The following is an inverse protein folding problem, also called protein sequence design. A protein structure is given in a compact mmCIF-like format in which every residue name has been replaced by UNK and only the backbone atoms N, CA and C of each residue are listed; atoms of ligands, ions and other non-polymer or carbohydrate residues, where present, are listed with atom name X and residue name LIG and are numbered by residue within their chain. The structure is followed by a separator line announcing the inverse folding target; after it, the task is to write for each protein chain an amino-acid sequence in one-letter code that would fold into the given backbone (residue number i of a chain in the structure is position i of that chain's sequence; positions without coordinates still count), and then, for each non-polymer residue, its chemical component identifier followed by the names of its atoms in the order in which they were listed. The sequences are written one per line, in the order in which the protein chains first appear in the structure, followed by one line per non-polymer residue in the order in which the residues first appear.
data_IF_132117533330
#
_entry.id   IF_132117533330
#
_cell.length_a   1.000
_cell.length_b   1.000
_cell.length_c   1.000
_cell.angle_alpha   90.00
_cell.angle_beta   90.00
_cell.angle_gamma   90.00
#
_symmetry.space_group_name_H-M   'P 1'
#
loop_
_entity.id
_entity.type
_entity.pdbx_description
1 polymer ?
#
# COMPACT_ATOMS: atom_id res chain seq x y z
N UNK A 1 14.72 -33.23 8.75
CA UNK A 1 14.82 -31.98 9.35
C UNK A 1 15.95 -31.24 8.49
N UNK A 2 17.47 -31.38 8.40
CA UNK A 2 18.09 -30.48 7.83
C UNK A 2 17.98 -30.67 6.17
N UNK A 3 17.59 -31.58 5.68
CA UNK A 3 17.08 -31.70 3.75
C UNK A 3 16.33 -30.50 3.44
N UNK A 4 15.02 -30.71 4.54
CA UNK A 4 14.09 -29.47 3.84
C UNK A 4 14.54 -28.21 4.16
N UNK A 5 15.14 -27.87 5.03
CA UNK A 5 15.78 -26.62 5.08
C UNK A 5 16.27 -25.84 4.23
N UNK A 6 16.78 -26.89 3.62
CA UNK A 6 18.10 -26.16 2.62
C UNK A 6 16.63 -26.50 0.74
N UNK A 7 16.13 -26.99 1.14
CA UNK A 7 15.40 -27.13 -0.09
C UNK A 7 14.43 -25.59 -0.37
N UNK A 8 13.69 -25.65 1.19
CA UNK A 8 13.00 -24.36 1.48
C UNK A 8 13.98 -23.08 0.95
N UNK A 9 15.06 -22.96 1.24
CA UNK A 9 15.96 -21.56 1.02
C UNK A 9 16.50 -21.58 -0.14
N UNK A 10 16.41 -22.78 -0.90
CA UNK A 10 16.40 -22.65 -2.32
C UNK A 10 15.56 -22.37 -3.15
N UNK A 11 14.25 -23.04 -2.65
CA UNK A 11 12.71 -22.10 -2.74
C UNK A 11 12.71 -20.67 -3.45
N UNK A 12 13.16 -20.05 -1.90
CA UNK A 12 13.64 -18.87 -1.51
C UNK A 12 14.36 -17.85 -2.28
N UNK A 13 15.32 -18.69 -3.21
CA UNK A 13 16.50 -18.08 -3.50
C UNK A 13 16.04 -17.61 -5.10
N UNK A 14 15.13 -18.49 -5.22
CA UNK A 14 14.66 -18.41 -6.66
C UNK A 14 13.12 -17.78 -7.19
N UNK A 15 12.46 -16.58 -6.18
CA UNK A 15 11.85 -15.85 -6.15
C UNK A 15 12.04 -15.00 -6.55
N UNK A 16 13.52 -13.99 -6.93
CA UNK A 16 14.19 -13.15 -7.55
C UNK A 16 13.61 -13.79 -9.25
N UNK A 17 13.64 -14.87 -9.67
CA UNK A 17 13.89 -15.07 -10.98
C UNK A 17 11.91 -15.21 -11.59
N UNK A 18 11.19 -15.00 -10.55
CA UNK A 18 9.78 -15.44 -10.77
C UNK A 18 8.82 -13.95 -11.27
N UNK A 19 8.30 -14.10 -11.78
CA UNK A 19 7.48 -13.14 -12.29
C UNK A 19 5.64 -13.47 -11.75
N UNK A 20 4.94 -12.83 -11.17
CA UNK A 20 3.98 -12.91 -10.69
C UNK A 20 2.99 -11.98 -10.90
N UNK A 21 2.04 -12.22 -12.05
CA UNK A 21 0.99 -11.59 -11.78
C UNK A 21 -0.05 -11.07 -10.80
N UNK A 22 -0.73 -10.51 -10.55
CA UNK A 22 -1.30 -9.79 -9.58
C UNK A 22 -3.08 -9.32 -9.81
N UNK A 23 -3.85 -9.74 -10.12
CA UNK A 23 -4.79 -8.98 -10.73
C UNK A 23 -6.15 -8.56 -9.66
N UNK A 24 -6.34 -7.54 -9.60
CA UNK A 24 -7.37 -7.01 -8.57
C UNK A 24 -7.36 -5.54 -8.64
N UNK A 25 -7.99 -5.39 -7.71
CA UNK A 25 -8.15 -3.59 -7.17
C UNK A 25 -7.04 -3.55 -6.40
N UNK A 26 -6.44 -2.23 -7.01
CA UNK A 26 -5.66 -1.31 -6.20
C UNK A 26 -6.52 -0.18 -5.25
N UNK A 27 -6.18 -0.14 -4.21
CA UNK A 27 -6.54 0.62 -3.39
C UNK A 27 -5.46 1.89 -2.81
N UNK A 28 -5.64 2.95 -2.79
CA UNK A 28 -5.11 3.57 -2.02
C UNK A 28 -5.14 3.91 -0.39
N UNK A 29 -4.58 3.16 0.46
CA UNK A 29 -4.66 3.34 1.96
C UNK A 29 -4.27 4.78 2.62
N UNK A 30 -5.09 5.50 2.84
CA UNK A 30 -4.92 6.37 3.46
C UNK A 30 -4.95 7.12 5.18
N UNK A 31 -3.69 7.15 5.85
CA UNK A 31 -3.82 7.33 7.06
C UNK A 31 -3.43 8.73 7.49
N UNK A 32 -4.44 8.96 8.17
CA UNK A 32 -4.52 10.72 8.86
C UNK A 32 -4.54 10.04 10.69
N UNK A 33 -3.09 10.69 11.10
CA UNK A 33 -2.35 11.15 12.11
C UNK A 33 -2.89 12.25 12.76
N UNK A 34 -3.40 12.13 14.04
CA UNK A 34 -3.97 13.53 14.65
C UNK A 34 -3.92 13.39 16.14
N UNK A 35 -3.95 14.17 16.99
CA UNK A 35 -4.47 14.44 18.58
C UNK A 35 -6.11 14.95 18.34
N UNK A 36 -6.43 14.37 19.58
CA UNK A 36 -7.98 14.98 19.86
C UNK A 36 -7.72 15.99 21.29
N UNK A 37 -8.01 16.98 20.98
CA UNK A 37 -7.90 17.74 22.10
C UNK A 37 -9.52 18.63 23.00
N UNK A 38 -10.51 18.65 22.20
CA UNK A 38 -11.79 18.63 22.85
C UNK A 38 -13.17 18.22 21.77
N UNK A 39 -14.07 18.25 22.50
CA UNK A 39 -15.08 17.45 21.97
C UNK A 39 -15.64 19.46 21.31
N UNK A 40 -16.41 19.09 19.76
CA UNK A 40 -16.90 19.88 19.24
C UNK A 40 -18.20 20.84 20.17
N UNK A 41 -18.21 21.92 20.09
CA UNK A 41 -19.04 22.79 20.68
C UNK A 41 -20.27 22.91 19.79
N UNK A 42 -20.28 22.33 18.43
CA UNK A 42 -21.12 22.83 17.71
C UNK A 42 -21.88 21.21 17.52
N UNK A 43 -21.33 20.42 17.50
CA UNK A 43 -22.03 18.86 17.55
C UNK A 43 -21.02 17.95 18.46
N UNK A 44 -21.37 17.09 18.92
CA UNK A 44 -21.55 15.49 19.70
C UNK A 44 -20.00 14.86 18.90
N UNK A 45 -19.24 15.87 18.08
CA UNK A 45 -17.94 15.17 17.47
C UNK A 45 -16.57 15.47 18.28
N UNK A 46 -15.67 14.70 17.58
CA UNK A 46 -14.32 15.22 17.72
C UNK A 46 -13.58 15.74 17.40
N UNK A 47 -13.13 17.05 17.63
CA UNK A 47 -11.78 17.94 16.72
C UNK A 47 -10.36 17.39 17.01
N UNK A 48 -9.88 16.88 15.79
CA UNK A 48 -8.96 16.38 15.16
C UNK A 48 -8.17 17.10 14.85
N UNK A 49 -6.60 17.83 15.80
CA UNK A 49 -6.03 18.21 15.62
C UNK A 49 -4.76 17.61 14.23
N UNK A 50 -4.87 17.40 12.58
CA UNK A 50 -3.93 17.09 11.77
C UNK A 50 -2.61 17.29 12.28
N UNK A 51 -1.69 15.97 12.44
CA UNK A 51 0.12 15.95 12.42
C UNK A 51 0.21 15.58 11.48
N UNK A 52 0.11 14.46 10.68
CA UNK A 52 0.56 13.72 9.51
C UNK A 52 -0.20 12.76 8.56
N UNK A 53 0.00 12.42 7.33
CA UNK A 53 -0.72 12.07 6.19
C UNK A 53 -0.02 10.73 5.43
N UNK A 54 -0.33 9.61 5.60
CA UNK A 54 0.70 8.90 5.08
C UNK A 54 -0.28 7.79 3.93
N UNK A 55 0.63 7.44 3.00
CA UNK A 55 -0.37 6.75 1.92
C UNK A 55 0.72 5.27 1.86
N UNK A 56 0.02 4.07 1.47
CA UNK A 56 0.29 3.08 1.45
C UNK A 56 -0.58 2.14 -0.02
N UNK A 57 -0.21 1.43 -0.58
CA UNK A 57 -1.08 0.13 -1.24
C UNK A 57 -1.68 -0.39 -0.52
N UNK A 58 -3.50 -0.18 -0.74
CA UNK A 58 -4.29 -1.57 -0.58
C UNK A 58 -4.79 -2.58 -1.37
N UNK A 59 -5.93 -3.76 -1.12
CA UNK A 59 -6.30 -4.69 -1.89
C UNK A 59 -4.66 -5.55 -2.46
N UNK A 60 -5.22 -5.33 -4.07
CA UNK A 60 -4.08 -6.10 -4.96
C UNK A 60 -2.91 -5.66 -4.82
N UNK A 61 -2.99 -4.10 -4.41
CA UNK A 61 -1.47 -3.18 -4.65
C UNK A 61 -0.98 -3.37 -3.51
N UNK A 62 -1.45 -3.94 -1.97
CA UNK A 62 -0.65 -4.28 -0.76
C UNK A 62 0.06 -6.23 -1.02
N UNK A 63 -0.69 -7.30 -1.84
CA UNK A 63 0.08 -8.44 -2.60
C UNK A 63 1.38 -7.91 -2.88
N UNK A 64 1.15 -6.89 -4.21
CA UNK A 64 2.68 -6.16 -4.87
C UNK A 64 3.79 -5.99 -4.19
N UNK A 65 3.33 -5.34 -2.71
CA UNK A 65 4.28 -4.84 -2.12
C UNK A 65 5.08 -6.11 -1.56
N UNK A 66 4.64 -6.67 -1.14
CA UNK A 66 4.47 -8.12 -0.20
C UNK A 66 5.60 -8.97 -1.39
N UNK A 67 4.86 -9.32 -2.51
CA UNK A 67 6.09 -9.55 -3.32
C UNK A 67 6.85 -9.88 -4.24
N UNK A 68 7.24 -8.01 -3.92
CA UNK A 68 8.33 -7.20 -4.03
C UNK A 68 9.43 -7.32 -3.01
N UNK A 69 8.55 -7.85 -1.56
CA UNK A 69 9.49 -7.17 -0.39
C UNK A 69 10.48 -9.16 0.02
N UNK A 70 9.56 -9.56 -0.70
CA UNK A 70 10.00 -11.58 -1.22
C UNK A 70 10.96 -11.55 -2.17
N UNK A 71 11.32 -10.44 -2.41
CA UNK A 71 12.12 -10.75 -3.74
C UNK A 71 11.86 -10.90 -5.23
N UNK A 72 10.52 -11.18 -5.64
CA UNK A 72 10.02 -11.55 -6.95
C UNK A 72 9.20 -10.23 -7.88
N UNK A 73 9.38 -10.36 -9.28
CA UNK A 73 8.80 -9.46 -9.95
C UNK A 73 7.66 -9.55 -10.34
N UNK A 74 6.70 -8.64 -9.15
CA UNK A 74 5.05 -8.45 -9.44
C UNK A 74 4.70 -7.45 -10.59
N UNK A 75 3.50 -8.42 -11.19
CA UNK A 75 3.10 -8.01 -12.06
C UNK A 75 1.43 -7.48 -12.27
N UNK A 76 1.46 -6.06 -12.20
CA UNK A 76 0.04 -5.59 -11.75
C UNK A 76 -0.83 -5.63 -12.75
N UNK A 77 -2.31 -6.21 -12.67
CA UNK A 77 -2.83 -5.71 -13.81
C UNK A 77 -4.71 -5.84 -13.11
N UNK A 78 -4.96 -4.38 -13.70
CA UNK A 78 -6.07 -4.27 -12.88
C UNK A 78 -6.29 -2.60 -13.84
N UNK A 79 -7.63 -1.66 -13.29
CA UNK A 79 -8.01 -0.39 -13.18
C UNK A 79 -7.34 0.93 -12.41
N UNK A 80 -6.79 1.70 -12.97
CA UNK A 80 -6.92 2.81 -11.85
C UNK A 80 -7.27 4.19 -13.11
N UNK A 81 -8.09 4.98 -11.49
CA UNK A 81 -8.27 6.26 -12.22
C UNK A 81 -7.47 7.24 -12.76
N UNK A 82 -7.78 7.87 -13.52
CA UNK A 82 -6.52 9.24 -13.79
C UNK A 82 -7.02 10.55 -12.68
N UNK A 83 -7.43 10.32 -11.45
CA UNK A 83 -7.34 11.02 -10.14
C UNK A 83 -6.43 11.00 -9.75
N UNK A 84 -6.38 12.17 -8.29
CA UNK A 84 -5.40 11.82 -7.51
C UNK A 84 -5.32 10.50 -6.88
N UNK A 85 -5.73 10.06 -6.37
CA UNK A 85 -5.99 8.61 -5.98
C UNK A 85 -4.76 7.83 -6.85
N UNK A 86 -5.39 7.66 -8.33
CA UNK A 86 -4.60 6.95 -9.26
C UNK A 86 -3.04 7.46 -9.19
N UNK A 87 -2.80 8.49 -9.47
CA UNK A 87 -1.58 9.27 -9.72
C UNK A 87 -0.93 8.99 -8.50
N UNK A 88 -1.46 8.96 -7.36
CA UNK A 88 -0.14 8.24 -5.99
C UNK A 88 0.29 6.67 -6.20
N UNK A 89 -0.54 6.37 -6.57
CA UNK A 89 -0.52 4.74 -7.08
C UNK A 89 0.26 4.36 -7.94
N UNK A 90 0.19 5.21 -8.78
CA UNK A 90 1.47 4.88 -9.93
C UNK A 90 2.81 5.69 -9.79
N UNK A 91 2.97 6.36 -8.74
CA UNK A 91 4.06 7.42 -8.26
C UNK A 91 4.54 6.08 -6.74
N UNK A 92 4.11 5.12 -6.33
CA UNK A 92 4.28 4.08 -5.31
C UNK A 92 5.06 3.21 -6.01
N UNK A 93 3.66 2.57 -7.12
CA UNK A 93 4.92 1.64 -7.83
C UNK A 93 5.92 2.00 -8.36
N UNK A 94 5.81 2.93 -9.15
CA UNK A 94 7.42 3.28 -9.82
C UNK A 94 8.39 3.52 -8.77
N UNK A 95 8.33 4.25 -7.41
CA UNK A 95 9.21 4.35 -6.33
C UNK A 95 10.03 3.08 -6.07
N UNK A 96 8.93 1.72 -6.07
CA UNK A 96 9.04 0.25 -6.08
C UNK A 96 9.92 -0.73 -6.92
N UNK A 97 9.86 0.58 -8.14
CA UNK A 97 10.44 -0.12 -9.34
C UNK A 97 9.43 -0.99 -9.94
N UNK A 98 8.03 -1.22 -9.90
CA UNK A 98 6.98 -1.84 -10.39
C UNK A 98 6.55 -1.81 -11.50
N UNK A 99 6.35 -2.35 -12.37
CA UNK A 99 5.93 -2.24 -13.93
C UNK A 99 4.34 -1.72 -13.88
N UNK A 100 3.84 -0.65 -14.25
CA UNK A 100 2.75 -0.25 -14.48
C UNK A 100 2.20 -0.54 -15.98
N UNK A 101 2.43 -1.38 -16.78
CA UNK A 101 2.73 -1.38 -18.20
C UNK A 101 0.97 -2.50 -18.30
N UNK A 102 0.62 -3.43 -17.86
CA UNK A 102 -0.85 -3.74 -17.64
C UNK A 102 -1.84 -2.84 -16.54
N UNK A 103 -1.81 -1.84 -16.19
CA UNK A 103 -2.72 -1.01 -15.65
C UNK A 103 -3.54 -0.23 -16.61
N UNK A 104 -4.44 -0.52 -16.84
CA UNK A 104 -5.42 0.53 -17.54
C UNK A 104 -5.96 1.41 -16.58
N UNK A 105 -5.54 2.73 -17.65
CA UNK A 105 -6.26 3.99 -17.41
C UNK A 105 -7.56 4.32 -17.35
N UNK A 106 -8.57 4.53 -16.77
CA UNK A 106 -9.73 4.89 -16.93
C UNK A 106 -9.86 6.38 -16.60
N UNK A 107 -11.06 7.37 -17.21
CA UNK A 107 -10.66 8.91 -16.64
C UNK A 107 -12.51 8.20 -16.36
N UNK A 108 -13.73 7.43 -16.22
CA UNK A 108 -13.96 7.41 -15.46
C UNK A 108 -14.41 6.37 -14.59
N UNK A 109 -13.36 5.68 -13.94
CA UNK A 109 -13.34 4.74 -13.00
C UNK A 109 -12.65 5.62 -11.79
N UNK A 110 -13.19 5.67 -10.98
CA UNK A 110 -12.53 6.30 -9.30
C UNK A 110 -11.89 5.17 -8.68
N UNK A 111 -10.81 5.54 -8.49
CA UNK A 111 -10.01 4.70 -7.35
C UNK A 111 -10.34 4.58 -6.36
N UNK A 112 -10.45 3.71 -6.08
CA UNK A 112 -10.38 2.96 -4.22
C UNK A 112 -9.89 3.92 -3.51
N UNK A 113 -10.14 4.71 -2.04
CA UNK A 113 -9.27 5.36 -1.27
C UNK A 113 -10.23 4.78 0.02
N UNK A 114 -9.10 3.97 1.07
CA UNK A 114 -9.43 3.79 2.26
C UNK A 114 -9.19 4.49 3.43
N UNK A 115 -9.77 5.34 3.83
CA UNK A 115 -9.10 6.37 4.63
C UNK A 115 -9.27 5.86 5.83
N UNK A 116 -8.21 5.74 6.66
CA UNK A 116 -7.97 5.73 7.96
C UNK A 116 -7.82 7.03 9.41
N UNK A 117 -8.91 7.20 10.34
CA UNK A 117 -8.42 8.59 10.70
C UNK A 117 -7.77 7.90 12.46
N UNK A 118 -6.48 8.26 13.03
CA UNK A 118 -6.07 7.43 14.01
C UNK A 118 -5.86 8.63 14.91
N UNK A 119 -6.35 8.84 15.80
CA UNK A 119 -7.12 9.87 17.09
C UNK A 119 -5.91 9.39 18.25
N UNK A 120 -4.87 9.95 18.90
CA UNK A 120 -4.33 9.40 20.48
C UNK A 120 -3.32 10.07 20.69
N UNK A 121 -2.88 9.97 21.97
CA UNK A 121 -1.84 10.43 22.25
C UNK A 121 -0.21 9.51 21.62
N UNK A 122 -0.92 8.15 21.66
CA UNK A 122 -0.08 7.47 22.06
C UNK A 122 -0.30 6.45 20.06
N UNK A 123 -0.43 7.12 19.27
CA UNK A 123 0.37 6.87 17.79
C UNK A 123 1.35 5.93 18.33
N UNK A 124 1.69 5.07 18.29
CA UNK A 124 2.83 4.45 18.27
C UNK A 124 3.28 4.39 17.16
N UNK A 125 4.40 5.18 16.70
CA UNK A 125 5.06 4.97 15.06
C UNK A 125 4.77 3.11 14.92
N UNK A 126 4.33 2.96 14.24
CA UNK A 126 4.38 1.83 13.64
C UNK A 126 5.68 2.22 12.08
N UNK A 127 6.78 1.63 13.13
CA UNK A 127 8.30 1.80 11.72
C UNK A 127 7.65 1.25 10.88
N UNK A 128 7.72 2.50 9.61
CA UNK A 128 7.75 2.34 8.38
C UNK A 128 9.14 1.13 7.64
N UNK A 129 8.41 0.06 7.71
CA UNK A 129 9.21 -1.20 7.21
C UNK A 129 9.27 -0.49 5.97
N UNK A 130 10.39 0.20 5.87
CA UNK A 130 10.85 0.59 4.54
C UNK A 130 11.49 -0.89 3.38
N UNK A 131 10.61 -1.56 2.95
CA UNK A 131 11.39 -2.75 2.48
C UNK A 131 11.92 -2.17 1.13
N UNK A 132 13.16 -1.95 0.92
CA UNK A 132 13.71 -1.94 -0.37
C UNK A 132 13.88 -2.77 -1.10
N UNK A 133 12.90 -2.75 -2.25
CA UNK A 133 12.61 -3.20 -3.47
C UNK A 133 14.25 -3.46 -4.21
#
# INVERSE_FOLDING_TARGET
MKKDKRNLIAIIDRFAQKKVTVWGDLILDEYIYGTTRRISREAPVLILSHKAKEFSLGGGGNALLNLCALGANPVPVGLVGQDEAGKRIMKILKQKKISADFLIKDKTYRTPIKTRILAGEHSTRRASLRYNC
#
